data_IF_926783537077
#
_entry.id   IF_926783537077
#
_cell.length_a   1.000
_cell.length_b   1.000
_cell.length_c   1.000
_cell.angle_alpha   90.00
_cell.angle_beta   90.00
_cell.angle_gamma   90.00
#
_symmetry.space_group_name_H-M   'P 1'
#
loop_
_entity.id
_entity.type
_entity.pdbx_description
1 polymer ?
#
# COMPACT_ATOMS: atom_id res chain seq x y z
N UNK A 1 12.55 17.65 -17.86
CA UNK A 1 12.97 16.34 -18.26
C UNK A 1 13.11 15.08 -17.06
N UNK A 2 13.96 15.12 -16.40
CA UNK A 2 14.15 14.65 -14.81
C UNK A 2 13.20 14.44 -14.66
N UNK A 3 11.91 15.23 -13.83
CA UNK A 3 10.78 14.98 -12.78
C UNK A 3 10.01 14.12 -13.27
N UNK A 4 9.61 14.29 -14.18
CA UNK A 4 8.38 13.61 -15.30
C UNK A 4 8.89 11.99 -15.10
N UNK A 5 10.22 11.81 -15.88
CA UNK A 5 10.65 10.28 -15.50
C UNK A 5 10.96 9.66 -14.12
N UNK A 6 11.52 11.13 -13.00
CA UNK A 6 11.29 10.22 -11.72
C UNK A 6 9.87 10.04 -11.46
N UNK A 7 8.53 11.26 -11.31
CA UNK A 7 7.40 10.68 -11.42
C UNK A 7 7.22 9.53 -11.81
N UNK A 8 7.32 9.47 -13.18
CA UNK A 8 6.29 8.04 -13.54
C UNK A 8 6.72 6.78 -12.75
N UNK A 9 8.64 6.70 -12.73
CA UNK A 9 9.08 5.31 -12.68
C UNK A 9 8.40 5.58 -10.70
N UNK A 10 8.09 6.43 -10.37
CA UNK A 10 7.49 6.15 -8.83
C UNK A 10 6.20 5.88 -8.61
N UNK A 11 5.33 6.46 -9.68
CA UNK A 11 3.86 5.96 -9.75
C UNK A 11 3.74 4.64 -10.56
N UNK A 12 4.74 4.20 -11.32
CA UNK A 12 4.84 2.61 -11.73
C UNK A 12 4.96 1.64 -10.58
N UNK A 13 6.32 2.02 -10.46
CA UNK A 13 6.41 0.75 -9.08
C UNK A 13 5.54 0.66 -8.20
N UNK A 14 5.04 1.95 -7.61
CA UNK A 14 3.71 2.21 -6.25
C UNK A 14 2.40 1.84 -6.91
N UNK A 15 2.49 1.70 -8.10
CA UNK A 15 0.95 1.14 -8.19
C UNK A 15 1.16 -0.15 -8.79
N UNK A 16 2.08 -0.66 -9.69
CA UNK A 16 2.24 -2.12 -9.34
C UNK A 16 2.42 -2.94 -8.16
N UNK A 17 2.90 -2.48 -7.31
CA UNK A 17 3.56 -2.95 -5.96
C UNK A 17 1.87 -3.23 -4.94
N UNK A 18 1.48 -1.85 -4.99
CA UNK A 18 0.06 -2.30 -4.38
C UNK A 18 -0.71 -3.28 -5.19
N UNK A 19 -1.12 -3.41 -6.39
CA UNK A 19 -2.20 -4.13 -7.24
C UNK A 19 -1.72 -5.62 -6.68
N UNK A 20 -0.16 -5.55 -7.37
CA UNK A 20 0.84 -6.88 -6.23
C UNK A 20 0.46 -7.41 -4.55
N UNK A 21 0.35 -6.33 -4.22
CA UNK A 21 0.34 -6.85 -2.35
C UNK A 21 -1.23 -7.21 -2.63
N UNK A 22 -2.23 -6.75 -3.16
CA UNK A 22 -4.03 -7.07 -3.40
C UNK A 22 -3.83 -8.23 -3.88
N UNK A 23 -3.35 -8.74 -4.80
CA UNK A 23 -3.73 -9.80 -5.04
C UNK A 23 -2.63 -11.18 -5.05
N UNK A 24 -1.42 -10.82 -4.40
CA UNK A 24 -0.46 -12.03 -4.04
C UNK A 24 0.26 -12.14 -2.85
N UNK A 25 -0.58 -11.22 -1.92
CA UNK A 25 -0.03 -11.14 -0.39
C UNK A 25 -1.23 -10.87 0.82
N UNK A 26 -2.38 -10.35 0.19
CA UNK A 26 -3.57 -10.54 0.63
C UNK A 26 -4.35 -11.90 0.66
N UNK A 27 -4.62 -12.15 1.80
CA UNK A 27 -5.36 -13.37 2.04
C UNK A 27 -7.33 -13.45 1.75
N UNK A 28 -8.14 -13.79 1.29
CA UNK A 28 -9.14 -14.08 1.33
C UNK A 28 -9.99 -14.01 2.54
N UNK A 29 -9.23 -14.35 3.84
CA UNK A 29 -9.76 -13.71 4.74
C UNK A 29 -9.42 -12.77 5.41
N UNK A 30 -8.55 -12.13 4.98
CA UNK A 30 -8.50 -10.61 5.38
C UNK A 30 -9.66 -9.50 3.99
N UNK A 31 -9.58 -9.97 2.86
CA UNK A 31 -10.76 -9.39 1.73
C UNK A 31 -11.91 -9.38 2.33
N UNK A 32 -12.41 -10.76 2.88
CA UNK A 32 -14.02 -10.79 3.16
C UNK A 32 -13.68 -10.05 4.83
N UNK A 33 -12.88 -9.99 5.68
CA UNK A 33 -13.37 -9.36 6.58
C UNK A 33 -13.05 -7.77 6.91
N UNK A 34 -12.19 -7.25 5.90
CA UNK A 34 -11.97 -5.26 5.90
C UNK A 34 -13.53 -4.51 5.22
N UNK A 35 -14.71 -5.51 5.33
CA UNK A 35 -15.84 -4.45 4.89
C UNK A 35 -16.74 -3.91 5.98
N UNK A 36 -16.87 -2.92 6.59
CA UNK A 36 -17.73 -2.07 7.25
C UNK A 36 -18.91 -3.38 8.03
N UNK A 37 -18.86 -4.08 9.20
CA UNK A 37 -20.43 -4.53 9.42
C UNK A 37 -21.11 -3.78 9.49
N UNK A 38 -22.23 -4.53 8.85
CA UNK A 38 -24.02 -4.13 9.11
C UNK A 38 -24.38 -4.73 10.21
N UNK A 39 -25.02 -3.41 10.82
CA UNK A 39 -25.34 -4.51 12.44
C UNK A 39 -26.53 -5.28 12.04
N UNK A 40 -26.43 -6.48 12.24
CA UNK A 40 -26.96 -7.36 12.20
C UNK A 40 -27.19 -8.23 11.44
N UNK A 41 -26.20 -8.23 10.92
CA UNK A 41 -25.45 -9.17 9.69
C UNK A 41 -24.89 -10.01 9.96
N UNK A 42 -24.77 -11.46 10.14
CA UNK A 42 -23.18 -12.54 10.19
C UNK A 42 -22.24 -12.42 9.91
N UNK A 43 -21.43 -11.09 9.85
CA UNK A 43 -20.60 -10.28 9.75
C UNK A 43 -19.35 -10.19 10.29
N UNK A 44 -17.87 -10.53 10.40
CA UNK A 44 -16.90 -9.92 10.73
C UNK A 44 -17.29 -8.84 12.12
N UNK A 45 -16.96 -8.88 13.26
CA UNK A 45 -17.33 -8.18 14.06
C UNK A 45 -16.33 -6.95 13.51
N UNK A 46 -17.02 -5.36 14.10
CA UNK A 46 -15.78 -4.25 14.07
C UNK A 46 -14.32 -4.32 14.59
N UNK A 47 -14.31 -5.18 15.55
CA UNK A 47 -13.05 -5.36 15.88
C UNK A 47 -12.14 -5.95 14.63
N UNK A 48 -12.61 -7.06 14.17
CA UNK A 48 -11.78 -7.84 13.33
C UNK A 48 -11.77 -7.08 12.02
N UNK A 49 -12.93 -6.28 11.80
CA UNK A 49 -12.43 -5.47 10.32
C UNK A 49 -11.50 -4.32 10.42
N UNK A 50 -11.34 -3.89 11.68
CA UNK A 50 -10.42 -3.03 11.79
C UNK A 50 -9.25 -4.00 11.79
N UNK A 51 -8.78 -4.56 12.51
CA UNK A 51 -7.37 -5.52 12.47
C UNK A 51 -7.41 -6.27 10.85
N UNK A 52 -8.24 -6.32 10.14
CA UNK A 52 -8.33 -6.59 8.57
C UNK A 52 -7.90 -5.78 8.23
N UNK A 53 -8.29 -4.57 8.41
CA UNK A 53 -7.77 -3.38 7.73
C UNK A 53 -6.46 -2.95 7.94
N UNK A 54 -6.35 -2.86 9.37
CA UNK A 54 -4.96 -2.13 9.31
C UNK A 54 -3.77 -2.97 9.13
N UNK A 55 -3.77 -4.94 9.11
CA UNK A 55 -2.60 -5.49 8.30
C UNK A 55 -2.67 -5.36 6.93
N UNK A 56 -3.72 -5.10 6.36
CA UNK A 56 -3.88 -5.04 4.49
C UNK A 56 -3.06 -3.55 4.35
N UNK A 57 -3.33 -2.59 5.22
CA UNK A 57 -2.99 -1.54 5.04
C UNK A 57 -1.19 -1.40 5.26
N UNK A 58 -0.81 -2.36 6.64
CA UNK A 58 0.48 -2.48 6.65
C UNK A 58 1.39 -3.35 5.65
N UNK A 59 0.72 -4.47 5.02
CA UNK A 59 1.51 -5.17 4.28
C UNK A 59 1.64 -4.27 3.23
N UNK A 60 0.56 -4.07 2.42
CA UNK A 60 0.91 -3.30 0.83
C UNK A 60 1.71 -2.18 1.06
N UNK A 61 1.94 -1.02 2.22
CA UNK A 61 3.00 -0.18 1.93
C UNK A 61 4.30 -0.41 2.36
N UNK A 62 4.09 -1.77 3.31
CA UNK A 62 5.53 -2.35 3.29
C UNK A 62 6.07 -2.57 1.71
N UNK A 63 5.29 -3.40 1.18
CA UNK A 63 5.62 -4.30 -0.37
C UNK A 63 6.14 -2.80 -1.13
N UNK A 64 5.18 -1.64 -1.05
CA UNK A 64 5.64 -0.72 -1.53
C UNK A 64 6.81 0.43 -1.40
N UNK A 65 7.34 0.13 -0.17
CA UNK A 65 8.15 0.93 0.28
C UNK A 65 9.63 -0.01 0.18
N UNK A 66 9.70 -1.32 0.07
CA UNK A 66 10.88 -2.19 0.30
C UNK A 66 10.94 -1.95 -1.67
N UNK A 67 9.71 -2.36 -2.45
CA UNK A 67 9.69 -1.90 -4.06
C UNK A 67 10.42 -0.47 -4.82
N UNK A 68 10.01 0.63 -4.12
CA UNK A 68 10.35 1.86 -4.37
C UNK A 68 11.73 1.76 -3.70
N UNK A 69 11.92 1.45 -2.69
CA UNK A 69 13.57 1.56 -2.45
C UNK A 69 14.54 0.96 -3.36
N UNK A 70 14.10 -0.91 -3.76
CA UNK A 70 14.78 -1.51 -4.94
C UNK A 70 15.30 -0.39 -6.33
N UNK A 71 13.45 0.28 -6.25
CA UNK A 71 14.05 0.72 -8.13
C UNK A 71 14.64 2.40 -7.91
N UNK A 72 14.28 2.82 -6.96
CA UNK A 72 15.28 4.24 -6.67
C UNK A 72 16.82 3.86 -6.55
N UNK A 73 17.30 2.72 -5.84
CA UNK A 73 18.69 2.01 -6.10
C UNK A 73 18.91 1.79 -7.38
N UNK A 74 18.36 0.91 -8.29
CA UNK A 74 18.51 0.51 -9.61
C UNK A 74 19.12 1.10 -10.39
N UNK A 75 17.74 2.44 -10.59
CA UNK A 75 17.78 3.24 -11.16
C UNK A 75 18.33 4.95 -11.17
N UNK A 76 19.46 4.88 -9.56
CA UNK A 76 19.61 6.43 -9.04
C UNK A 76 18.58 7.00 -9.37
N UNK A 77 17.20 6.73 -8.65
CA UNK A 77 16.39 7.95 -8.67
C UNK A 77 16.49 9.06 -7.60
N UNK A 78 16.34 10.26 -7.60
CA UNK A 78 16.68 11.16 -6.68
C UNK A 78 15.32 11.41 -5.76
N UNK A 79 15.08 10.38 -5.37
CA UNK A 79 14.09 10.19 -3.99
C UNK A 79 14.72 10.18 -2.47
N UNK A 80 14.39 11.90 -2.10
CA UNK A 80 14.84 11.90 -0.72
C UNK A 80 13.78 11.29 0.24
N UNK A 81 14.13 10.43 1.40
CA UNK A 81 13.43 9.91 2.61
C UNK A 81 12.40 10.42 3.05
N UNK A 82 12.60 11.90 2.94
CA UNK A 82 11.43 12.79 3.69
C UNK A 82 9.91 12.90 2.85
N UNK A 83 10.45 13.43 1.59
CA UNK A 83 9.52 12.89 0.26
C UNK A 83 8.74 11.61 0.57
N UNK A 84 9.53 10.40 0.38
CA UNK A 84 8.98 8.73 0.60
C UNK A 84 8.15 8.84 1.42
N UNK A 85 8.87 8.92 2.83
CA UNK A 85 7.37 9.15 4.11
C UNK A 85 6.12 9.51 4.07
N UNK A 86 6.37 11.25 3.51
CA UNK A 86 5.25 12.00 3.04
C UNK A 86 3.77 11.50 2.21
N UNK A 87 4.79 10.76 0.84
CA UNK A 87 3.93 10.26 0.05
C UNK A 87 3.09 8.78 0.43
N UNK A 88 3.87 7.99 1.26
CA UNK A 88 3.24 6.98 1.92
C UNK A 88 2.33 7.13 3.11
N UNK A 89 2.60 8.34 4.10
CA UNK A 89 2.13 9.04 4.96
C UNK A 89 0.47 9.41 4.40
N UNK A 90 0.62 10.05 3.48
CA UNK A 90 -0.37 10.88 2.69
C UNK A 90 -1.55 9.45 2.07
N UNK A 91 -0.76 8.33 1.29
CA UNK A 91 -1.78 7.49 1.04
C UNK A 91 -2.23 6.15 1.87
N UNK A 92 -1.44 6.40 2.87
CA UNK A 92 -2.26 5.71 3.93
C UNK A 92 -3.32 6.31 5.06
N UNK A 93 -3.52 7.75 4.78
CA UNK A 93 -4.94 8.34 5.26
C UNK A 93 -6.01 8.63 4.47
N UNK A 94 -5.73 8.96 3.20
CA UNK A 94 -6.51 9.12 2.27
C UNK A 94 -7.37 7.99 1.72
#
# INVERSE_FOLDING_TARGET
MIHAATFAAVFAVLFASHVWADHCRQTDKWAAAKVRPEPGADGPEQAESWRALIAHLTVYHLVMAVMLAVTAGLLDLPVGWAGAVAGIGFSAVS
#
